data_IF_441891897952
#
_entry.id   IF_441891897952
#
_cell.length_a   1.000
_cell.length_b   1.000
_cell.length_c   1.000
_cell.angle_alpha   90.00
_cell.angle_beta   90.00
_cell.angle_gamma   90.00
#
_symmetry.space_group_name_H-M   'P 1'
#
loop_
_entity.id
_entity.type
_entity.pdbx_description
1 polymer ?
#
# COMPACT_ATOMS: atom_id res chain seq x y z
N UNK A 1 16.66 24.03 -31.02
CA UNK A 1 16.87 24.30 -30.05
C UNK A 1 15.89 22.98 -28.94
N UNK A 2 17.43 22.74 -28.09
CA UNK A 2 16.60 21.37 -27.30
C UNK A 2 16.33 22.62 -25.48
N UNK A 3 15.07 21.85 -25.58
CA UNK A 3 14.58 22.18 -24.79
C UNK A 3 14.80 20.93 -23.30
N UNK A 4 16.01 21.70 -22.72
CA UNK A 4 16.03 20.74 -20.88
C UNK A 4 14.80 21.36 -20.58
N UNK A 5 14.34 19.83 -20.42
CA UNK A 5 13.01 19.80 -19.36
C UNK A 5 13.34 19.35 -18.42
N UNK A 6 13.07 20.40 -17.37
CA UNK A 6 13.32 20.66 -16.13
C UNK A 6 12.72 19.47 -15.17
N UNK A 7 13.36 18.54 -15.64
CA UNK A 7 13.64 17.05 -14.45
C UNK A 7 14.14 17.56 -13.18
N UNK A 8 14.43 19.01 -12.53
CA UNK A 8 14.88 19.50 -11.68
C UNK A 8 13.59 20.39 -10.61
N UNK A 9 13.43 19.11 -9.48
CA UNK A 9 12.65 19.37 -8.76
C UNK A 9 11.35 19.15 -8.54
N UNK A 10 10.58 18.38 -9.13
CA UNK A 10 9.62 17.57 -8.40
C UNK A 10 9.91 17.30 -6.80
N UNK A 11 9.35 17.87 -6.08
CA UNK A 11 10.35 17.88 -4.70
C UNK A 11 9.39 16.31 -4.46
N UNK A 12 10.28 15.55 -4.29
CA UNK A 12 9.70 14.25 -3.66
C UNK A 12 9.28 14.21 -2.34
N UNK A 13 7.45 13.82 -2.13
CA UNK A 13 6.96 13.54 -0.99
C UNK A 13 7.14 12.21 -0.30
N UNK A 14 8.39 11.59 -0.21
CA UNK A 14 8.68 10.59 0.30
C UNK A 14 8.31 9.27 0.21
N UNK A 15 6.95 9.17 -0.49
CA UNK A 15 6.34 7.95 -1.53
C UNK A 15 6.19 7.67 -2.70
N UNK A 16 7.73 6.79 -3.02
CA UNK A 16 7.50 7.00 -4.33
C UNK A 16 6.89 6.07 -5.16
N UNK A 17 5.77 6.72 -5.93
CA UNK A 17 5.00 5.93 -6.85
C UNK A 17 4.79 6.47 -8.40
N UNK A 18 6.03 7.78 -8.55
CA UNK A 18 5.57 8.39 -9.69
C UNK A 18 6.52 7.74 -11.22
N UNK A 19 6.39 8.40 -13.06
CA UNK A 19 6.80 8.10 -13.96
C UNK A 19 8.43 7.88 -13.63
N UNK A 20 8.69 9.18 -12.52
CA UNK A 20 10.52 9.25 -11.88
C UNK A 20 10.97 7.83 -11.83
N UNK A 21 10.17 6.73 -11.52
CA UNK A 21 10.73 5.74 -10.84
C UNK A 21 10.44 4.38 -12.31
N UNK A 22 9.95 5.02 -13.47
CA UNK A 22 10.41 4.26 -14.51
C UNK A 22 11.91 3.89 -15.01
N UNK A 23 12.09 2.76 -15.14
CA UNK A 23 13.29 2.52 -15.73
C UNK A 23 13.97 3.40 -17.17
N UNK A 24 14.98 3.93 -16.96
CA UNK A 24 15.62 5.07 -18.23
C UNK A 24 15.05 4.87 -19.74
N UNK A 25 14.97 3.59 -19.61
CA UNK A 25 14.25 2.62 -20.87
C UNK A 25 12.59 2.67 -21.44
N UNK A 26 12.48 3.28 -20.43
CA UNK A 26 10.46 2.82 -20.41
C UNK A 26 10.05 4.47 -20.57
N UNK A 27 11.17 5.45 -19.94
CA UNK A 27 11.12 6.81 -19.85
C UNK A 27 11.26 7.00 -21.53
N UNK A 28 12.17 6.91 -22.21
CA UNK A 28 12.76 7.04 -23.38
C UNK A 28 11.50 6.83 -24.57
N UNK A 29 10.97 5.55 -24.49
CA UNK A 29 9.95 4.83 -24.73
C UNK A 29 8.64 5.50 -24.70
N UNK A 30 8.36 5.74 -24.07
CA UNK A 30 7.21 6.84 -23.50
C UNK A 30 7.10 7.77 -24.37
N UNK A 31 8.01 8.74 -24.06
CA UNK A 31 8.40 10.44 -24.72
C UNK A 31 8.31 10.07 -26.06
N UNK A 32 8.85 8.55 -26.89
CA UNK A 32 9.08 8.33 -28.35
C UNK A 32 7.51 7.80 -28.71
N UNK A 33 6.34 7.57 -27.80
CA UNK A 33 4.97 7.07 -28.12
C UNK A 33 4.40 8.55 -28.13
N UNK A 34 4.30 9.42 -27.33
CA UNK A 34 3.91 10.67 -27.09
C UNK A 34 3.72 11.75 -28.06
N UNK A 35 5.65 11.69 -28.11
CA UNK A 35 5.52 12.62 -29.73
C UNK A 35 5.19 12.11 -30.79
N UNK A 36 5.39 10.82 -31.30
CA UNK A 36 4.79 10.09 -32.42
C UNK A 36 3.08 9.58 -32.49
N UNK A 37 2.41 9.76 -31.36
CA UNK A 37 1.35 10.07 -31.16
C UNK A 37 1.09 7.96 -31.52
N UNK A 38 2.09 7.25 -31.37
CA UNK A 38 2.29 5.65 -31.38
C UNK A 38 1.91 5.38 -30.27
N UNK A 39 1.63 4.05 -30.12
CA UNK A 39 0.98 2.88 -29.58
C UNK A 39 2.30 2.42 -28.60
N UNK A 40 2.25 1.97 -27.52
CA UNK A 40 3.07 1.74 -26.29
C UNK A 40 2.38 0.52 -25.46
N UNK A 41 3.40 0.23 -24.67
CA UNK A 41 2.86 -0.63 -23.47
C UNK A 41 4.50 -0.57 -22.37
N UNK A 42 4.50 -0.49 -21.30
CA UNK A 42 5.69 -0.47 -20.70
C UNK A 42 5.83 -1.93 -20.09
N UNK A 43 4.80 -2.55 -20.12
CA UNK A 43 4.38 -4.04 -19.96
C UNK A 43 4.56 -3.66 -17.86
N UNK A 44 4.02 -4.56 -17.31
CA UNK A 44 4.34 -4.55 -15.84
C UNK A 44 5.66 -4.36 -15.03
N UNK A 45 6.05 -2.91 -14.73
CA UNK A 45 7.06 -2.92 -13.92
C UNK A 45 6.83 -2.63 -12.06
N UNK A 46 7.86 -3.30 -11.82
CA UNK A 46 8.19 -3.45 -9.94
C UNK A 46 8.27 -2.40 -9.69
N UNK A 47 7.19 -1.53 -8.55
CA UNK A 47 7.03 -0.05 -7.89
C UNK A 47 7.96 -0.64 -6.68
N UNK A 48 8.59 0.52 -6.17
CA UNK A 48 8.93 0.76 -4.23
C UNK A 48 8.17 0.62 -3.34
N UNK A 49 6.66 0.98 -4.26
CA UNK A 49 6.10 0.80 -2.70
C UNK A 49 5.19 -0.24 -2.76
N UNK A 50 5.28 -1.21 -1.69
CA UNK A 50 5.09 -2.34 -1.33
C UNK A 50 4.91 -3.37 -2.58
N UNK A 51 4.25 -4.89 -2.90
CA UNK A 51 4.29 -5.66 -3.38
C UNK A 51 3.63 -4.82 -4.44
N UNK A 52 3.94 -4.30 -5.28
CA UNK A 52 3.40 -3.40 -6.60
C UNK A 52 4.04 -3.14 -7.64
N UNK A 53 2.74 -3.43 -8.42
CA UNK A 53 3.57 -3.49 -10.40
C UNK A 53 2.41 -2.29 -11.00
N UNK A 54 2.93 -1.21 -11.69
CA UNK A 54 2.13 -0.40 -12.41
C UNK A 54 2.45 -0.76 -13.85
N UNK A 55 1.44 -0.50 -14.98
CA UNK A 55 1.84 -0.64 -16.34
C UNK A 55 0.77 0.56 -16.93
N UNK A 56 1.58 1.21 -18.17
CA UNK A 56 1.01 2.24 -19.27
C UNK A 56 0.57 1.49 -20.27
N UNK A 57 -0.53 1.70 -20.67
CA UNK A 57 -0.66 1.32 -22.28
C UNK A 57 -1.56 2.71 -23.05
N UNK A 58 -0.66 2.56 -24.01
CA UNK A 58 -1.55 3.74 -25.46
C UNK A 58 -1.54 2.83 -26.28
N UNK A 59 -3.37 2.50 -26.59
CA UNK A 59 -3.82 2.17 -28.19
C UNK A 59 -4.86 2.84 -28.17
N UNK A 60 -4.85 2.68 -29.74
CA UNK A 60 -6.01 3.68 -30.38
C UNK A 60 -6.38 5.22 -29.76
N UNK A 61 -5.43 5.77 -29.51
CA UNK A 61 -5.38 7.55 -28.38
C UNK A 61 -5.93 7.50 -27.40
N UNK A 62 -6.40 5.82 -26.94
CA UNK A 62 -7.13 5.90 -25.84
C UNK A 62 -5.41 5.79 -24.66
N UNK A 63 -5.19 6.24 -23.27
CA UNK A 63 -4.14 5.62 -22.74
C UNK A 63 -5.09 5.12 -21.57
N UNK A 64 -4.25 4.03 -21.03
CA UNK A 64 -4.73 2.91 -19.81
C UNK A 64 -3.58 2.95 -18.82
N UNK A 65 -3.77 3.20 -17.97
CA UNK A 65 -3.06 3.62 -16.78
C UNK A 65 -3.72 2.23 -15.53
N UNK A 66 -2.04 1.63 -15.62
CA UNK A 66 -3.10 0.38 -14.02
C UNK A 66 -2.09 0.19 -13.09
N UNK A 67 -1.98 -0.31 -11.81
CA UNK A 67 -1.93 -0.31 -10.65
C UNK A 67 -2.28 -1.94 -10.30
N UNK A 68 -1.71 -3.15 -9.83
CA UNK A 68 -1.77 -4.20 -9.18
C UNK A 68 -1.01 -4.16 -7.12
N UNK A 69 -1.23 -4.03 -6.42
CA UNK A 69 -1.11 -4.07 -5.11
C UNK A 69 -1.54 -5.47 -4.46
N UNK A 70 -0.39 -5.64 -3.57
CA UNK A 70 -0.29 -7.05 -2.76
C UNK A 70 -0.18 -6.61 -1.47
N UNK A 71 -0.68 -7.22 -0.06
CA UNK A 71 0.25 -7.24 0.60
C UNK A 71 0.74 -8.77 1.24
N UNK A 72 1.29 -8.79 2.49
CA UNK A 72 1.84 -9.67 2.81
C UNK A 72 1.18 -10.86 3.28
N UNK A 73 -0.27 -11.06 3.03
CA UNK A 73 -1.04 -12.24 2.93
C UNK A 73 -1.37 -12.32 1.42
N UNK A 74 -1.33 -11.70 0.55
CA UNK A 74 -0.99 -12.05 -0.83
C UNK A 74 -2.97 -11.54 -1.36
N UNK A 75 -3.42 -10.35 -0.49
CA UNK A 75 -4.26 -10.13 -1.01
C UNK A 75 -4.24 -9.23 -2.41
N UNK A 76 -4.63 -9.49 -3.33
CA UNK A 76 -4.68 -8.98 -4.70
C UNK A 76 -6.02 -7.65 -4.46
N UNK A 77 -5.11 -6.49 -5.30
CA UNK A 77 -5.98 -5.29 -5.59
C UNK A 77 -5.62 -4.81 -6.63
N UNK A 78 -6.22 -4.37 -7.96
CA UNK A 78 -6.44 -4.23 -9.39
C UNK A 78 -6.92 -2.25 -9.53
N UNK A 79 -6.32 -1.23 -9.60
CA UNK A 79 -6.96 -0.04 -9.82
C UNK A 79 -6.38 0.40 -11.70
N UNK A 80 -7.61 0.37 -12.29
CA UNK A 80 -7.57 0.79 -13.72
C UNK A 80 -8.17 2.16 -13.91
N UNK A 81 -7.15 2.83 -14.75
CA UNK A 81 -8.02 4.69 -15.17
C UNK A 81 -7.53 4.55 -16.38
N UNK A 82 -8.69 4.86 -17.50
CA UNK A 82 -8.71 5.35 -19.01
C UNK A 82 -8.86 6.45 -18.68
N UNK A 83 -8.28 7.44 -19.47
CA UNK A 83 -8.38 9.06 -20.40
C UNK A 83 -7.88 9.12 -21.36
N UNK A 84 -7.85 10.06 -22.07
CA UNK A 84 -7.45 10.87 -23.57
C UNK A 84 -7.32 12.42 -22.50
N UNK A 85 -6.20 12.39 -23.96
CA UNK A 85 -5.38 13.62 -23.88
C UNK A 85 -6.30 15.22 -24.45
N UNK A 86 -6.64 16.22 -23.45
CA UNK A 86 -7.05 17.39 -24.31
C UNK A 86 -5.50 17.63 -24.80
N UNK A 87 -5.75 18.43 -25.86
CA UNK A 87 -4.62 18.86 -27.01
C UNK A 87 -3.74 20.36 -25.79
N UNK A 88 -4.03 20.10 -24.76
CA UNK A 88 -2.99 21.50 -24.10
C UNK A 88 -2.72 21.14 -22.85
N UNK A 89 -2.22 19.84 -22.73
CA UNK A 89 -1.92 18.96 -20.89
C UNK A 89 -0.60 18.65 -21.23
N UNK A 90 0.15 18.76 -20.32
CA UNK A 90 1.63 18.18 -19.90
C UNK A 90 0.84 16.65 -19.95
N UNK A 91 1.80 15.62 -20.59
CA UNK A 91 1.62 14.53 -20.51
C UNK A 91 1.58 13.38 -19.78
N UNK A 92 3.17 13.82 -19.37
CA UNK A 92 3.81 13.25 -18.41
C UNK A 92 3.02 13.24 -16.79
N UNK A 93 2.86 14.88 -16.57
CA UNK A 93 1.82 15.27 -15.02
C UNK A 93 0.60 14.07 -15.34
N UNK A 94 -0.42 14.43 -16.03
CA UNK A 94 -1.31 13.85 -16.41
C UNK A 94 -1.11 12.05 -16.21
N UNK A 95 -0.13 11.49 -16.88
CA UNK A 95 0.31 10.26 -16.92
C UNK A 95 0.22 9.83 -15.26
N UNK A 96 0.93 10.43 -14.58
CA UNK A 96 1.32 10.55 -13.14
C UNK A 96 0.24 10.26 -12.08
N UNK A 97 -0.67 11.80 -12.24
CA UNK A 97 -1.69 11.81 -11.94
C UNK A 97 -2.68 10.37 -11.57
N UNK A 98 -3.20 10.14 -12.90
CA UNK A 98 -3.53 8.84 -13.32
C UNK A 98 -3.50 7.49 -12.81
N UNK A 99 -1.90 7.28 -12.78
CA UNK A 99 -1.29 6.06 -11.67
C UNK A 99 -1.56 6.66 -10.57
N UNK A 100 -1.56 7.96 -9.93
CA UNK A 100 -1.98 7.57 -8.33
C UNK A 100 -3.42 7.15 -7.80
N UNK A 101 -4.05 7.98 -9.24
CA UNK A 101 -5.28 7.42 -8.93
C UNK A 101 -5.98 6.24 -9.10
N UNK A 102 -4.85 5.48 -10.02
CA UNK A 102 -4.66 3.94 -10.03
C UNK A 102 -4.26 3.05 -9.44
N UNK A 103 -3.63 3.95 -8.21
CA UNK A 103 -2.67 2.97 -7.20
C UNK A 103 -3.58 3.16 -6.07
N UNK A 104 -5.00 4.52 -5.64
CA UNK A 104 -5.66 4.63 -4.52
C UNK A 104 -6.68 3.51 -4.94
N UNK A 105 -7.11 3.33 -6.45
CA UNK A 105 -8.27 2.25 -6.33
C UNK A 105 -8.02 0.95 -6.28
N UNK A 106 -6.68 0.34 -6.43
CA UNK A 106 -5.73 -0.79 -6.21
C UNK A 106 -6.15 -1.32 -4.51
N UNK A 107 -5.35 -0.05 -4.03
CA UNK A 107 -5.41 -0.25 -2.20
C UNK A 107 -6.94 -0.58 -1.74
N UNK A 108 -7.75 0.63 -2.60
CA UNK A 108 -8.95 0.37 -2.11
C UNK A 108 -9.87 -1.18 -2.53
N UNK A 109 -9.74 -1.69 -3.74
CA UNK A 109 -9.92 -3.07 -4.03
C UNK A 109 -9.25 -4.08 -3.21
N UNK A 110 -7.94 -3.58 -2.82
CA UNK A 110 -7.17 -4.38 -1.83
C UNK A 110 -7.86 -4.89 -0.39
N UNK A 111 -8.77 -3.79 0.26
CA UNK A 111 -8.80 -3.28 1.54
C UNK A 111 -10.41 -4.44 0.91
N UNK A 112 -11.35 -3.64 0.17
CA UNK A 112 -12.47 -4.83 0.08
C UNK A 112 -12.12 -6.59 -0.53
N UNK A 113 -11.03 -7.01 -0.77
CA UNK A 113 -11.21 -8.29 -0.74
C UNK A 113 -10.12 -8.83 0.26
N UNK A 114 -9.90 -7.91 1.26
CA UNK A 114 -9.06 -8.52 2.46
C UNK A 114 -9.90 -9.71 3.09
N UNK A 115 -9.70 -10.40 3.47
CA UNK A 115 -10.23 -11.89 4.16
C UNK A 115 -10.22 -11.87 5.74
N UNK A 116 -8.98 -10.82 6.39
CA UNK A 116 -8.64 -10.76 7.66
C UNK A 116 -8.31 -9.11 7.89
N UNK A 117 -8.35 -9.39 9.11
CA UNK A 117 -7.98 -7.95 10.40
C UNK A 117 -7.25 -8.28 10.74
N UNK A 118 -6.19 -7.09 10.69
CA UNK A 118 -4.47 -6.98 11.31
C UNK A 118 -4.68 -5.99 12.41
N UNK A 119 -3.45 -6.04 13.42
CA UNK A 119 -3.35 -5.49 14.73
C UNK A 119 -1.98 -5.22 14.62
N UNK A 120 -1.39 -3.86 14.93
CA UNK A 120 -0.28 -3.61 15.34
C UNK A 120 0.12 -3.63 16.59
N UNK A 121 0.89 -4.17 17.50
CA UNK A 121 0.77 -3.97 18.92
C UNK A 121 2.66 -3.51 19.18
N UNK A 122 2.80 -2.89 20.16
CA UNK A 122 3.95 -2.31 20.58
C UNK A 122 3.82 -1.26 21.84
N UNK A 123 4.99 -0.84 22.38
CA UNK A 123 5.62 -0.13 23.37
C UNK A 123 4.96 1.58 23.18
N UNK A 124 4.56 2.51 23.48
CA UNK A 124 4.79 3.91 23.64
C UNK A 124 6.00 3.96 23.87
N UNK A 125 6.63 5.05 23.15
CA UNK A 125 7.75 5.79 23.42
C UNK A 125 6.79 6.23 24.70
N UNK A 126 8.08 6.84 25.83
CA UNK A 126 7.82 7.76 26.97
C UNK A 126 7.20 9.14 27.21
N UNK A 127 6.98 9.40 25.49
CA UNK A 127 6.54 10.73 25.23
C UNK A 127 4.71 9.82 24.72
N UNK A 128 3.85 10.74 25.13
CA UNK A 128 2.27 10.53 25.41
C UNK A 128 1.75 10.42 24.27
N UNK A 129 2.49 10.58 23.13
CA UNK A 129 2.77 10.54 21.28
C UNK A 129 2.75 8.88 21.46
N UNK A 130 1.14 8.66 20.91
CA UNK A 130 0.73 7.01 20.58
C UNK A 130 1.31 7.02 18.90
N UNK A 131 2.16 7.70 18.27
CA UNK A 131 2.34 7.97 16.60
C UNK A 131 3.69 7.10 16.37
N UNK A 132 4.41 6.87 17.21
CA UNK A 132 5.48 6.20 17.01
C UNK A 132 5.72 4.82 17.87
N UNK A 133 5.60 3.79 17.82
CA UNK A 133 6.05 2.54 18.63
C UNK A 133 6.65 1.47 18.02
N UNK A 134 7.56 0.71 19.16
CA UNK A 134 8.56 -0.41 18.37
C UNK A 134 7.46 -1.37 18.62
N UNK A 135 6.90 -1.73 16.93
CA UNK A 135 6.07 -3.05 16.89
C UNK A 135 6.56 -4.65 17.34
N UNK A 136 5.71 -5.37 18.15
CA UNK A 136 6.41 -6.15 18.83
C UNK A 136 5.36 -7.50 18.83
N UNK A 137 4.00 -7.83 19.14
CA UNK A 137 2.82 -8.46 18.57
C UNK A 137 1.93 -7.89 17.73
N UNK A 138 1.38 -8.91 17.18
CA UNK A 138 0.21 -8.87 15.90
C UNK A 138 -0.41 -9.28 16.81
N UNK A 139 -2.22 -9.12 16.47
CA UNK A 139 -2.94 -9.34 16.33
C UNK A 139 -3.67 -9.61 14.96
N UNK A 140 -3.95 -10.84 14.67
CA UNK A 140 -4.70 -11.17 13.33
C UNK A 140 -6.19 -12.07 13.56
N UNK A 141 -7.11 -11.60 12.76
CA UNK A 141 -8.07 -12.20 12.66
C UNK A 141 -9.28 -12.36 11.30
N UNK A 142 -9.77 -13.27 11.09
CA UNK A 142 -10.43 -13.73 9.99
C UNK A 142 -11.84 -12.64 10.10
N UNK A 143 -11.75 -12.13 9.04
CA UNK A 143 -12.96 -11.58 8.52
C UNK A 143 -13.69 -11.89 7.12
N UNK A 144 -15.20 -11.42 6.93
CA UNK A 144 -15.85 -11.26 5.84
C UNK A 144 -16.43 -12.91 5.76
N UNK A 145 -17.23 -13.18 4.73
CA UNK A 145 -18.14 -14.28 5.01
C UNK A 145 -17.69 -15.25 3.97
N UNK A 146 -17.31 -16.50 4.52
CA UNK A 146 -17.23 -17.92 3.65
C UNK A 146 -15.66 -18.30 3.47
N UNK A 147 -14.86 -17.82 4.66
CA UNK A 147 -13.77 -18.09 4.67
C UNK A 147 -13.42 -18.93 5.96
N UNK A 148 -13.24 -20.19 5.67
CA UNK A 148 -12.56 -21.30 6.53
C UNK A 148 -10.98 -21.55 6.00
N UNK A 149 -10.83 -20.44 6.86
CA UNK A 149 -9.25 -20.58 6.84
C UNK A 149 -8.79 -20.91 7.79
N UNK A 150 -7.68 -22.24 7.86
CA UNK A 150 -7.44 -23.12 9.58
C UNK A 150 -6.50 -21.88 10.42
N UNK A 151 -5.38 -21.19 9.36
CA UNK A 151 -4.39 -20.44 9.47
C UNK A 151 -4.41 -18.81 8.12
N UNK A 152 -4.08 -17.90 9.05
CA UNK A 152 -3.87 -17.12 8.05
C UNK A 152 -2.95 -16.76 6.86
N UNK A 153 -3.44 -16.47 6.12
CA UNK A 153 -2.76 -16.34 4.30
C UNK A 153 -1.37 -16.07 4.40
N UNK A 154 -0.32 -16.22 3.25
CA UNK A 154 0.85 -15.35 3.45
C UNK A 154 1.98 -16.57 3.98
N UNK A 155 3.06 -16.04 4.14
CA UNK A 155 4.27 -16.71 4.65
C UNK A 155 4.75 -16.36 6.13
N UNK A 156 4.06 -15.31 6.67
CA UNK A 156 4.49 -14.48 7.88
C UNK A 156 4.05 -14.68 8.90
N UNK A 157 2.83 -15.41 8.70
CA UNK A 157 2.10 -15.48 10.10
C UNK A 157 2.25 -17.33 9.77
N UNK A 158 1.43 -17.41 11.07
CA UNK A 158 1.59 -19.19 11.46
C UNK A 158 0.42 -19.38 12.27
N UNK A 159 -0.70 -18.70 12.75
CA UNK A 159 -1.99 -18.79 13.27
C UNK A 159 -2.47 -16.82 13.21
N UNK A 160 -4.21 -17.57 13.30
CA UNK A 160 -5.01 -16.67 13.93
C UNK A 160 -5.05 -16.09 14.95
N UNK A 161 -4.75 -15.04 15.59
CA UNK A 161 -5.35 -14.29 16.94
C UNK A 161 -3.62 -13.70 17.35
N UNK A 162 -3.48 -13.95 18.03
CA UNK A 162 -2.06 -13.28 19.03
C UNK A 162 -0.49 -13.96 18.18
N UNK A 163 0.07 -12.62 17.68
CA UNK A 163 1.48 -13.44 17.09
C UNK A 163 2.39 -12.62 17.82
N UNK A 164 3.77 -13.12 18.40
CA UNK A 164 5.20 -12.77 18.49
C UNK A 164 5.73 -12.73 17.59
N UNK A 165 6.12 -11.09 16.83
CA UNK A 165 6.90 -10.50 16.16
C UNK A 165 8.14 -10.56 16.29
N UNK A 166 8.66 -10.33 17.86
CA UNK A 166 9.40 -9.53 18.55
C UNK A 166 10.74 -10.73 18.75
N UNK A 167 12.18 -10.39 19.05
CA UNK A 167 13.31 -10.93 19.12
C UNK A 167 13.08 -11.27 20.43
N UNK A 168 12.53 -11.92 21.27
CA UNK A 168 12.29 -12.73 22.87
C UNK A 168 13.44 -12.27 24.05
N UNK A 169 11.93 -11.07 24.41
CA UNK A 169 12.56 -10.44 25.76
C UNK A 169 11.43 -10.66 26.91
N UNK A 170 11.91 -11.36 27.88
CA UNK A 170 11.04 -11.53 28.88
C UNK A 170 9.94 -10.53 29.16
N UNK A 171 10.36 -9.53 29.12
CA UNK A 171 9.78 -7.72 29.58
C UNK A 171 9.12 -7.82 28.24
N UNK A 172 8.65 -8.70 27.33
CA UNK A 172 7.90 -8.18 26.35
C UNK A 172 6.14 -8.76 26.18
N UNK A 173 5.78 -9.56 27.50
CA UNK A 173 4.58 -10.35 27.72
C UNK A 173 3.40 -9.00 27.69
N UNK A 174 2.65 -9.35 27.21
CA UNK A 174 1.21 -8.69 27.52
C UNK A 174 0.81 -9.54 28.53
N UNK A 175 -0.11 -9.04 29.31
CA UNK A 175 -1.08 -9.48 30.98
C UNK A 175 -2.37 -9.87 30.29
N UNK A 176 -3.13 -10.68 30.90
CA UNK A 176 -4.00 -11.18 30.30
C UNK A 176 -5.46 -9.63 30.08
N UNK A 177 -5.31 -9.03 31.41
CA UNK A 177 -5.86 -8.10 31.01
C UNK A 177 -5.91 -6.88 30.20
N UNK A 178 -4.57 -6.57 30.00
CA UNK A 178 -3.77 -5.98 28.43
C UNK A 178 -4.60 -6.62 27.19
N UNK A 179 -4.66 -8.30 27.21
CA UNK A 179 -4.94 -9.03 25.81
C UNK A 179 -6.61 -8.28 25.63
N UNK A 180 -7.34 -9.06 26.84
CA UNK A 180 -8.87 -8.51 26.67
C UNK A 180 -9.32 -7.26 26.50
N UNK A 181 -8.28 -6.22 26.76
CA UNK A 181 -8.96 -4.59 26.75
C UNK A 181 -8.93 -4.18 25.73
N UNK A 182 -7.46 -5.06 24.51
CA UNK A 182 -7.30 -5.12 23.46
C UNK A 182 -8.59 -5.62 22.28
N UNK A 183 -8.78 -7.02 22.61
CA UNK A 183 -9.80 -8.07 21.91
C UNK A 183 -11.33 -7.01 22.27
N UNK A 184 -11.74 -6.65 23.30
CA UNK A 184 -13.01 -5.67 22.93
C UNK A 184 -12.75 -4.40 22.71
N UNK A 185 -11.77 -4.09 22.43
CA UNK A 185 -11.38 -2.70 21.51
C UNK A 185 -11.84 -3.00 20.03
N UNK A 186 -10.97 -4.27 19.67
CA UNK A 186 -11.20 -4.87 18.37
C UNK A 186 -12.69 -5.49 18.05
N UNK A 187 -13.16 -6.14 19.27
CA UNK A 187 -14.65 -6.41 19.24
C UNK A 187 -15.57 -5.52 18.36
N UNK A 188 -15.14 -3.79 19.21
CA UNK A 188 -15.67 -2.72 19.08
C UNK A 188 -15.86 -1.90 17.94
N UNK A 189 -14.90 -2.47 16.93
CA UNK A 189 -14.39 -2.31 15.74
C UNK A 189 -13.79 -1.36 15.43
N UNK A 190 -12.61 -1.50 16.69
CA UNK A 190 -11.19 -0.66 16.20
C UNK A 190 -11.47 0.82 16.09
N UNK A 191 -10.69 1.38 16.17
CA UNK A 191 -10.46 2.63 15.13
C UNK A 191 -9.06 3.84 15.90
N UNK A 192 -8.69 5.07 16.08
CA UNK A 192 -8.00 5.50 16.38
C UNK A 192 -7.03 4.56 17.21
N UNK A 193 -5.64 4.80 17.23
CA UNK A 193 -4.59 4.36 18.18
C UNK A 193 -5.31 3.84 19.62
N UNK A 194 -5.03 2.75 19.97
CA UNK A 194 -5.71 3.04 21.59
C UNK A 194 -4.76 2.17 22.51
N UNK A 195 -4.53 2.93 24.07
CA UNK A 195 -3.52 2.61 24.80
C UNK A 195 -4.26 1.57 26.02
N UNK A 196 -2.99 0.79 26.70
CA UNK A 196 -3.22 -0.28 27.49
C UNK A 196 -2.15 -0.65 28.43
N UNK A 197 -2.00 0.20 29.18
CA UNK A 197 -1.39 0.73 30.23
C UNK A 197 0.11 0.74 29.53
N UNK A 198 1.47 0.71 28.94
CA UNK A 198 2.23 0.58 28.21
C UNK A 198 2.78 0.27 26.85
N UNK A 199 1.01 -0.69 26.57
CA UNK A 199 1.02 -0.96 25.26
C UNK A 199 0.36 0.04 24.38
N UNK A 200 0.08 0.19 23.08
CA UNK A 200 -0.37 0.65 21.88
C UNK A 200 -0.60 -0.19 21.04
N UNK A 201 -1.68 -0.59 20.27
CA UNK A 201 -2.70 -1.23 19.58
C UNK A 201 -3.23 -0.08 18.22
N UNK A 202 -3.02 -0.35 17.13
CA UNK A 202 -3.15 0.13 16.03
C UNK A 202 -3.72 -0.81 15.00
N UNK A 203 -4.97 -0.28 14.34
CA UNK A 203 -4.99 -1.17 13.25
C UNK A 203 -4.32 -0.90 12.07
N UNK A 204 -4.15 -1.90 11.07
CA UNK A 204 -3.34 -2.01 9.38
C UNK A 204 -4.22 -1.07 8.68
N UNK A 205 -5.32 -0.86 9.15
CA UNK A 205 -6.43 -0.21 8.34
C UNK A 205 -6.58 1.13 8.41
N UNK A 206 -5.39 2.03 9.29
CA UNK A 206 -5.67 3.13 10.29
C UNK A 206 -6.04 4.48 8.85
#
# INVERSE_FOLDING_TARGET
>A
MAEELLFEKLGGDGAHCGLTDLYPNYTEALMKAIKTHGDFDTGWYASKKEIASGRIVRRDGLYIVSASVSDDFDTEGLGVVQFKFPSHVNVIEEINKRLNEAWDLADEDRKENAVYAGYSIGKAADTDEVKRFNWIWSYIQPVGIGVEFYEPPGDCYHSWGWEYGGINKEDDKLTTEEREGMEEWIENGGGEPAKFGRWVIESWEG
#
